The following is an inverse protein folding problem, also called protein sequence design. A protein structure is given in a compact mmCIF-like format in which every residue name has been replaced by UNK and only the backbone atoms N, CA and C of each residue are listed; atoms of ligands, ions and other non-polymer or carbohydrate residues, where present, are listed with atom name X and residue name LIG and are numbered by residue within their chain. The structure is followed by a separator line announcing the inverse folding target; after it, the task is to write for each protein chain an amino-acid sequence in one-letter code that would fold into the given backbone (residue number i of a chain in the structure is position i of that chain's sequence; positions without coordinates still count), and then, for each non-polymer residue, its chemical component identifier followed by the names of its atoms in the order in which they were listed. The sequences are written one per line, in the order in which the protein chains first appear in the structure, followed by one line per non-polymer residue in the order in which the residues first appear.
data_IF_589611812304
#
_entry.id   IF_589611812304
#
_cell.length_a   1.000
_cell.length_b   1.000
_cell.length_c   1.000
_cell.angle_alpha   90.00
_cell.angle_beta   90.00
_cell.angle_gamma   90.00
#
_symmetry.space_group_name_H-M   'P 1'
#
loop_
_entity.id
_entity.type
_entity.pdbx_description
1 polymer ?
#
# COMPACT_ATOMS: atom_id res chain seq x y z
N UNK A 1 -33.72 -19.62 1.21
CA UNK A 1 -33.33 -18.63 1.52
C UNK A 1 -31.36 -18.64 1.30
N UNK A 2 -31.13 -17.56 0.22
CA UNK A 2 -29.74 -17.47 -0.21
C UNK A 2 -28.90 -17.02 0.90
N UNK A 3 -27.84 -17.45 1.58
CA UNK A 3 -27.00 -17.12 2.37
C UNK A 3 -26.64 -15.83 1.39
N UNK A 4 -26.99 -14.29 1.27
CA UNK A 4 -25.95 -13.25 0.43
C UNK A 4 -25.05 -13.46 0.58
N UNK A 5 -23.81 -13.52 -0.17
CA UNK A 5 -22.64 -13.19 -0.22
C UNK A 5 -22.07 -12.19 0.44
N UNK A 6 -21.64 -11.90 1.84
CA UNK A 6 -21.51 -10.21 2.20
C UNK A 6 -20.11 -10.58 1.86
N UNK A 7 -19.90 -9.89 1.00
CA UNK A 7 -18.82 -9.41 0.48
C UNK A 7 -18.34 -8.60 0.95
N UNK A 8 -17.45 -8.03 1.52
CA UNK A 8 -16.60 -7.37 2.85
C UNK A 8 -15.57 -6.02 1.46
N UNK A 9 -16.02 -4.65 1.99
CA UNK A 9 -14.97 -3.63 1.31
C UNK A 9 -13.62 -4.15 1.86
N UNK A 10 -12.44 -3.78 1.13
CA UNK A 10 -11.38 -3.19 1.53
C UNK A 10 -10.35 -2.34 1.42
N UNK A 11 -9.57 -2.26 2.23
CA UNK A 11 -8.61 -0.70 1.60
C UNK A 11 -7.17 -1.24 1.35
N UNK A 12 -6.60 -1.26 0.44
CA UNK A 12 -5.14 -2.24 0.01
C UNK A 12 -4.77 -0.84 0.19
N UNK A 13 -3.11 -0.79 0.76
CA UNK A 13 -2.74 -0.23 1.20
C UNK A 13 -1.19 0.07 0.69
N UNK A 14 -0.54 0.84 0.09
CA UNK A 14 1.10 1.12 -0.18
C UNK A 14 1.47 0.93 1.21
N UNK A 15 3.27 1.06 1.40
CA UNK A 15 3.61 0.97 2.65
C UNK A 15 4.03 1.97 2.55
N UNK A 16 5.45 1.86 1.91
CA UNK A 16 6.68 3.20 2.26
C UNK A 16 5.92 4.38 1.21
N UNK A 17 5.65 5.72 1.87
CA UNK A 17 4.99 6.76 1.35
C UNK A 17 3.86 6.94 1.74
N UNK A 18 2.89 5.94 2.36
CA UNK A 18 1.62 5.93 2.67
C UNK A 18 1.33 5.57 4.25
N UNK A 19 2.14 4.39 4.94
CA UNK A 19 2.18 3.97 6.20
C UNK A 19 3.25 4.52 6.69
N UNK A 20 4.35 4.27 6.11
CA UNK A 20 5.56 4.83 6.78
C UNK A 20 6.23 5.61 5.81
N UNK A 21 7.17 6.56 6.99
CA UNK A 21 7.75 7.55 5.85
C UNK A 21 9.15 6.63 4.78
N UNK A 22 9.34 7.45 4.07
CA UNK A 22 10.25 7.30 2.76
C UNK A 22 11.84 7.54 3.42
N UNK A 23 12.88 7.11 3.17
CA UNK A 23 14.05 7.27 3.85
C UNK A 23 14.82 8.06 2.49
N UNK A 24 15.86 9.11 2.74
CA UNK A 24 16.74 9.63 2.18
C UNK A 24 17.97 8.82 2.28
N UNK A 25 17.96 8.62 0.82
CA UNK A 25 19.34 7.60 0.74
C UNK A 25 20.27 8.66 0.40
N UNK A 26 21.52 8.26 1.25
CA UNK A 26 22.80 9.39 1.14
C UNK A 26 23.47 9.17 -0.42
N UNK A 27 23.68 8.03 -1.17
CA UNK A 27 24.35 7.12 -1.75
C UNK A 27 23.36 7.56 -3.13
N UNK A 28 22.42 7.54 -3.38
CA UNK A 28 21.63 7.89 -4.57
C UNK A 28 20.79 9.38 -4.51
N UNK A 29 21.02 9.96 -3.50
CA UNK A 29 20.26 11.08 -2.73
C UNK A 29 18.39 11.61 -3.63
N UNK A 30 18.07 9.98 -3.12
CA UNK A 30 16.53 9.63 -3.26
C UNK A 30 15.74 9.39 -2.18
N UNK A 31 14.47 9.53 -2.09
CA UNK A 31 14.24 9.24 -0.76
C UNK A 31 13.55 7.61 -1.57
N UNK A 32 13.63 6.57 -0.50
CA UNK A 32 13.41 5.55 -0.73
C UNK A 32 13.05 4.53 0.34
N UNK A 33 12.27 2.99 0.06
CA UNK A 33 12.19 2.28 1.42
C UNK A 33 13.02 2.16 2.66
N UNK A 34 12.39 2.63 3.88
CA UNK A 34 14.06 2.06 4.75
C UNK A 34 14.70 0.80 4.40
N UNK A 35 15.87 0.60 4.64
CA UNK A 35 16.90 -0.70 4.55
C UNK A 35 17.01 -1.08 5.92
N UNK A 36 16.60 -0.42 7.12
CA UNK A 36 17.43 -0.50 8.28
C UNK A 36 15.92 -0.72 9.62
N UNK A 37 15.74 -1.56 10.23
CA UNK A 37 14.59 -1.17 11.51
C UNK A 37 14.78 0.17 11.87
N UNK A 38 15.72 0.32 12.13
CA UNK A 38 15.65 1.75 13.47
C UNK A 38 14.97 2.94 11.89
N UNK A 39 15.42 3.16 10.72
CA UNK A 39 14.76 3.58 9.82
C UNK A 39 13.14 4.02 9.47
N UNK A 40 12.33 2.79 10.04
CA UNK A 40 11.18 2.72 9.95
C UNK A 40 9.99 3.95 10.93
N UNK A 41 9.57 4.31 10.38
CA UNK A 41 8.68 5.92 10.98
C UNK A 41 7.53 5.82 10.37
N UNK A 42 6.40 5.38 11.42
CA UNK A 42 5.12 5.70 10.82
C UNK A 42 4.72 6.85 10.60
N UNK A 43 4.05 7.40 9.97
CA UNK A 43 3.65 8.48 9.41
C UNK A 43 2.56 9.09 10.25
N UNK A 44 2.79 10.67 10.68
CA UNK A 44 1.39 10.96 11.88
C UNK A 44 0.11 11.10 11.19
N UNK A 45 -0.54 10.38 12.33
CA UNK A 45 -2.00 10.53 12.01
C UNK A 45 -2.36 8.66 11.68
N UNK A 46 -1.69 8.42 10.76
CA UNK A 46 -1.87 6.95 10.12
C UNK A 46 -2.40 5.94 11.20
N UNK A 47 -2.01 5.53 12.08
CA UNK A 47 -1.91 4.78 12.92
C UNK A 47 -3.89 4.79 13.61
N UNK A 48 -4.69 6.02 14.12
CA UNK A 48 -5.63 6.92 14.31
C UNK A 48 -6.87 6.45 12.69
N UNK A 49 -6.20 6.78 11.63
CA UNK A 49 -6.72 6.69 10.36
C UNK A 49 -6.78 5.22 10.23
N UNK A 50 -6.37 4.13 10.30
CA UNK A 50 -6.83 2.63 9.69
C UNK A 50 -7.07 2.15 10.92
N UNK A 51 -7.42 2.85 11.59
CA UNK A 51 -8.33 2.09 13.26
C UNK A 51 -9.92 2.46 12.57
N UNK A 52 -9.99 3.64 12.37
CA UNK A 52 -11.18 3.94 11.87
C UNK A 52 -11.70 3.34 10.64
N UNK A 53 -10.89 3.32 9.75
CA UNK A 53 -11.59 2.18 8.81
C UNK A 53 -11.28 0.92 9.21
N UNK A 54 -11.01 0.34 9.69
CA UNK A 54 -11.28 -0.83 10.63
C UNK A 54 -12.59 -0.77 11.11
N UNK A 55 -12.57 -0.15 11.73
CA UNK A 55 -13.86 0.28 12.90
C UNK A 55 -15.24 0.19 12.11
N UNK A 56 -14.92 0.93 10.58
CA UNK A 56 -16.14 0.93 9.70
C UNK A 56 -16.12 -0.23 8.85
N UNK A 57 -15.28 -1.53 9.11
CA UNK A 57 -15.97 -2.58 8.63
C UNK A 57 -14.81 -3.09 7.37
N UNK A 58 -14.25 -1.98 7.24
CA UNK A 58 -13.33 -2.05 6.22
C UNK A 58 -11.75 -3.45 6.46
N UNK A 59 -11.73 -4.72 5.43
CA UNK A 59 -10.63 -4.97 5.39
C UNK A 59 -9.44 -4.66 5.31
N UNK A 60 -8.29 -4.43 6.52
CA UNK A 60 -7.16 -3.84 5.43
C UNK A 60 -6.18 -4.85 4.97
N UNK A 61 -5.46 -4.36 4.00
CA UNK A 61 -4.71 -5.54 2.81
C UNK A 61 -3.42 -4.53 3.09
N UNK A 62 -2.45 -5.27 2.82
CA UNK A 62 -0.92 -4.21 2.93
C UNK A 62 -0.31 -4.76 1.29
N UNK A 63 0.00 -4.17 0.60
CA UNK A 63 0.64 -4.33 -1.13
C UNK A 63 1.99 -3.45 -1.14
N UNK A 64 2.68 -4.40 -0.92
CA UNK A 64 3.73 -2.93 -1.51
C UNK A 64 4.80 -4.04 -2.46
N UNK A 65 5.28 -3.23 -3.07
CA UNK A 65 6.28 -3.22 -3.93
C UNK A 65 7.68 -3.95 -3.10
N UNK A 66 8.53 -4.50 -3.10
CA UNK A 66 9.59 -4.70 -1.91
C UNK A 66 11.47 -5.16 -2.67
N UNK A 67 11.42 -4.27 -3.65
CA UNK A 67 12.97 -4.82 -4.74
C UNK A 67 13.65 -5.15 -4.07
N UNK A 68 14.34 -4.14 -3.12
CA UNK A 68 15.73 -4.04 -2.90
C UNK A 68 16.30 -5.47 -2.27
N UNK A 69 15.34 -6.44 -1.87
CA UNK A 69 15.92 -8.02 -1.91
C UNK A 69 16.50 -8.40 -3.07
N UNK A 70 15.74 -8.46 -4.19
CA UNK A 70 16.27 -8.91 -5.77
C UNK A 70 17.28 -8.18 -6.12
N UNK A 71 17.53 -6.84 -5.61
CA UNK A 71 18.56 -5.69 -6.09
C UNK A 71 19.87 -5.92 -5.40
N UNK A 72 19.98 -7.46 -4.79
CA UNK A 72 21.00 -7.28 -3.42
C UNK A 72 21.20 -6.20 -2.18
N UNK A 73 20.21 -5.08 -2.33
CA UNK A 73 20.59 -4.50 -1.30
C UNK A 73 20.14 -4.62 0.12
N UNK A 74 19.70 -5.62 0.37
CA UNK A 74 18.97 -6.39 1.59
C UNK A 74 18.51 -7.65 1.67
N UNK A 75 18.63 -8.75 2.98
CA UNK A 75 18.42 -9.65 3.25
C UNK A 75 16.87 -9.97 3.25
N UNK A 76 16.36 -11.23 2.91
CA UNK A 76 14.90 -11.66 3.42
C UNK A 76 14.67 -11.55 4.95
N UNK A 77 15.42 -11.75 6.02
CA UNK A 77 15.61 -11.67 7.06
C UNK A 77 15.39 -10.13 7.50
N UNK A 78 16.24 -9.46 7.10
CA UNK A 78 16.39 -7.84 7.00
C UNK A 78 14.52 -7.08 6.47
N UNK A 79 14.07 -7.77 5.18
CA UNK A 79 12.64 -7.13 5.08
C UNK A 79 12.21 -8.00 6.56
N UNK A 80 11.85 -8.77 7.12
CA UNK A 80 11.20 -9.36 8.02
C UNK A 80 11.32 -8.65 9.13
N UNK A 81 12.67 -8.20 9.37
CA UNK A 81 12.69 -7.48 10.75
C UNK A 81 12.24 -6.19 10.49
N UNK A 82 12.16 -5.21 9.69
CA UNK A 82 11.73 -3.82 9.06
C UNK A 82 10.38 -4.18 9.12
N UNK A 83 9.32 -5.38 9.01
CA UNK A 83 7.97 -5.29 9.19
C UNK A 83 7.19 -5.77 9.95
N UNK A 84 8.23 -6.30 11.04
CA UNK A 84 7.98 -6.55 12.39
C UNK A 84 8.28 -5.35 13.31
N UNK A 85 8.88 -4.61 12.42
CA UNK A 85 9.21 -3.40 13.74
C UNK A 85 7.82 -2.72 12.85
N UNK A 86 8.03 -2.16 12.06
CA UNK A 86 6.48 -1.97 11.35
C UNK A 86 5.17 -2.02 12.20
N UNK A 87 4.80 -3.39 11.93
CA UNK A 87 3.30 -4.36 12.41
C UNK A 87 3.63 -4.20 14.06
N UNK A 88 4.58 -4.26 14.85
CA UNK A 88 4.61 -3.83 16.58
C UNK A 88 4.20 -2.57 16.50
N UNK A 89 4.56 -1.54 16.02
CA UNK A 89 4.07 0.02 16.03
C UNK A 89 2.43 -0.25 16.27
N UNK A 90 2.05 -0.35 14.62
CA UNK A 90 0.66 -0.61 14.71
C UNK A 90 -0.31 -1.35 14.84
N UNK A 91 -0.05 -2.89 15.70
CA UNK A 91 -0.56 -3.94 16.58
C UNK A 91 -0.75 -2.93 17.91
N UNK A 92 0.15 -1.70 18.56
CA UNK A 92 -0.44 -1.19 19.65
C UNK A 92 -1.34 -0.37 19.84
N UNK A 93 -1.83 0.09 18.23
CA UNK A 93 -2.73 1.04 18.04
C UNK A 93 -3.88 -0.16 17.83
N UNK A 94 -3.77 -1.02 17.58
CA UNK A 94 -5.45 -2.15 17.63
C UNK A 94 -5.33 -2.49 15.99
N UNK A 95 -4.52 -1.90 15.06
CA UNK A 95 -4.52 -2.38 13.99
C UNK A 95 -3.78 -3.57 13.36
N UNK A 96 -5.42 -4.68 12.37
CA UNK A 96 -5.11 -5.96 11.43
C UNK A 96 -5.03 -5.94 10.60
N UNK A 97 -3.62 -6.13 9.98
CA UNK A 97 -3.62 -6.49 8.55
C UNK A 97 -4.39 -8.02 8.18
N UNK A 98 -6.04 -7.87 7.50
CA UNK A 98 -6.27 -9.27 6.94
C UNK A 98 -4.68 -9.73 6.09
N UNK A 99 -4.21 -9.10 5.32
CA UNK A 99 -3.26 -10.04 4.88
C UNK A 99 -2.28 -8.77 4.71
N UNK A 100 -0.78 -9.13 4.21
CA UNK A 100 0.54 -8.58 4.31
C UNK A 100 0.67 -9.01 2.90
N UNK A 101 1.06 -8.46 1.61
CA UNK A 101 1.60 -9.01 0.26
C UNK A 101 3.04 -8.31 -0.19
N UNK A 102 3.88 -8.74 0.24
CA UNK A 102 5.35 -8.09 -0.78
C UNK A 102 5.72 -8.58 -1.93
N UNK A 103 5.35 -7.97 -2.81
CA UNK A 103 6.44 -8.16 -4.12
C UNK A 103 8.26 -8.01 -3.81
N UNK A 104 8.70 -8.89 -4.08
CA UNK A 104 10.35 -8.99 -3.93
C UNK A 104 10.92 -8.67 -5.79
N UNK A 105 10.35 -9.10 -6.23
CA UNK A 105 10.83 -9.02 -7.98
C UNK A 105 11.19 -7.66 -7.99
N UNK A 106 12.57 -7.58 -9.25
CA UNK A 106 12.19 -6.54 -9.70
C UNK A 106 12.92 -6.76 -11.63
N UNK A 107 12.63 -5.92 -12.13
CA UNK A 107 12.90 -6.38 -13.71
C UNK A 107 14.96 -6.42 -13.71
N UNK A 108 15.13 -5.49 -13.04
CA UNK A 108 16.62 -4.93 -13.19
C UNK A 108 17.23 -6.12 -11.93
N UNK A 109 16.95 -7.20 -11.24
CA UNK A 109 17.08 -7.58 -10.01
C UNK A 109 18.70 -8.57 -10.02
N UNK A 110 19.16 -8.74 -9.28
CA UNK A 110 20.45 -9.53 -9.59
C UNK A 110 20.33 -11.11 -9.24
N UNK A 111 19.73 -11.12 -8.31
CA UNK A 111 19.02 -12.47 -7.68
C UNK A 111 18.42 -13.25 -8.00
N UNK A 112 18.77 -14.57 -8.20
CA UNK A 112 18.21 -15.63 -9.43
C UNK A 112 16.70 -15.76 -8.93
N UNK A 113 15.77 -16.04 -9.68
CA UNK A 113 14.17 -16.19 -9.05
C UNK A 113 13.59 -15.01 -9.04
N UNK A 114 14.46 -13.83 -8.41
CA UNK A 114 13.90 -12.44 -8.37
C UNK A 114 13.78 -11.52 -8.96
N UNK A 115 14.47 -11.50 -10.21
CA UNK A 115 14.98 -10.77 -11.22
C UNK A 115 13.88 -10.96 -12.55
N UNK A 116 13.65 -10.18 -13.10
CA UNK A 116 12.54 -10.51 -14.57
C UNK A 116 11.40 -10.04 -14.00
N UNK A 117 10.51 -10.17 -15.10
CA UNK A 117 9.06 -9.50 -14.91
C UNK A 117 8.45 -11.31 -13.89
N UNK A 118 7.47 -10.27 -13.30
CA UNK A 118 6.47 -11.08 -12.51
C UNK A 118 5.58 -10.93 -12.52
N UNK A 119 4.33 -11.63 -12.30
CA UNK A 119 2.53 -11.45 -12.03
C UNK A 119 2.34 -10.59 -10.31
N UNK A 120 3.32 -10.23 -9.83
CA UNK A 120 2.57 -9.93 -8.67
C UNK A 120 3.30 -8.31 -8.59
N UNK A 121 4.00 -8.22 -9.30
CA UNK A 121 4.39 -6.49 -8.67
C UNK A 121 3.63 -5.42 -9.82
N UNK A 122 3.22 -4.30 -8.99
CA UNK A 122 2.48 -3.42 -8.83
C UNK A 122 2.86 -2.64 -10.07
N UNK A 123 2.54 -2.05 -11.28
CA UNK A 123 0.98 -1.93 -11.60
C UNK A 123 0.04 -3.58 -11.66
N UNK A 124 0.30 -4.49 -11.61
CA UNK A 124 -0.01 -5.89 -11.89
C UNK A 124 -1.71 -6.06 -10.72
N UNK A 125 -2.61 -6.25 -11.10
CA UNK A 125 -3.50 -6.18 -10.05
C UNK A 125 -3.56 -7.58 -8.88
N UNK A 126 -2.28 -8.20 -9.52
CA UNK A 126 -2.75 -9.86 -8.87
C UNK A 126 -2.89 -9.47 -7.52
N UNK A 127 -1.88 -8.86 -6.45
CA UNK A 127 -2.64 -8.99 -4.99
C UNK A 127 -3.66 -8.68 -4.43
N UNK A 128 -4.46 -7.96 -5.58
CA UNK A 128 -5.77 -7.15 -4.92
C UNK A 128 -6.81 -8.32 -5.28
N UNK A 129 -6.73 -9.20 -6.60
CA UNK A 129 -7.24 -10.38 -7.14
C UNK A 129 -7.24 -11.33 -6.10
N UNK A 130 -5.85 -11.95 -5.92
CA UNK A 130 -6.08 -12.88 -5.30
C UNK A 130 -6.54 -12.76 -3.39
N UNK A 131 -6.40 -11.67 -3.00
CA UNK A 131 -6.82 -10.89 -1.62
C UNK A 131 -8.29 -11.23 -1.96
N UNK A 132 -9.23 -10.91 -3.07
CA UNK A 132 -10.48 -11.10 -3.57
C UNK A 132 -10.97 -12.30 -3.27
N UNK A 133 -10.26 -13.30 -3.88
CA UNK A 133 -10.79 -14.66 -3.59
C UNK A 133 -10.12 -15.22 -2.49
N UNK A 134 -9.59 -14.55 -1.91
CA UNK A 134 -8.84 -15.81 -0.74
C UNK A 134 -9.60 -15.10 0.40
N UNK A 135 -10.48 -14.04 0.48
CA UNK A 135 -11.28 -13.47 1.98
C UNK A 135 -12.61 -12.59 1.55
N UNK A 136 -13.28 -13.53 -0.22
CA UNK A 136 -14.86 -12.76 0.04
C UNK A 136 -14.44 -11.29 -0.52
N UNK A 137 -13.65 -10.53 -0.66
CA UNK A 137 -13.62 -9.04 -0.77
C UNK A 137 -14.41 -8.49 -2.07
N UNK A 138 -15.44 -7.58 -2.09
CA UNK A 138 -15.59 -6.73 -3.10
C UNK A 138 -15.01 -5.40 -3.09
N UNK A 139 -14.09 -6.08 -4.72
CA UNK A 139 -13.25 -4.83 -5.19
C UNK A 139 -13.73 -3.45 -5.69
N UNK A 140 -15.30 -3.42 -5.98
CA UNK A 140 -16.16 -2.37 -6.50
C UNK A 140 -16.22 -1.31 -5.42
N UNK A 141 -16.52 -2.10 -4.01
CA UNK A 141 -16.36 -1.19 -3.09
C UNK A 141 -15.29 -1.00 -2.03
N UNK A 142 -13.71 -1.50 -3.13
CA UNK A 142 -12.64 -1.29 -2.29
C UNK A 142 -12.13 0.00 -2.43
N UNK A 143 -10.94 0.29 -1.66
CA UNK A 143 -9.96 1.10 -2.42
C UNK A 143 -8.36 0.88 -2.14
N UNK A 144 -7.90 1.62 -3.37
CA UNK A 144 -6.71 1.47 -3.26
C UNK A 144 -5.86 2.76 -3.12
N UNK A 145 -5.09 2.84 -2.23
CA UNK A 145 -4.26 3.58 -1.55
C UNK A 145 -2.48 3.66 -1.56
N UNK A 146 -2.00 4.84 -2.71
CA UNK A 146 -0.98 4.42 -2.45
C UNK A 146 -0.23 6.04 -2.99
N UNK A 147 1.06 6.09 -3.13
CA UNK A 147 1.85 7.69 -3.39
C UNK A 147 2.21 7.53 -5.09
N UNK A 148 2.63 6.39 -5.64
CA UNK A 148 3.32 6.27 -6.84
C UNK A 148 1.82 5.47 -8.19
N UNK A 149 2.37 5.96 -9.14
CA UNK A 149 1.67 6.05 -10.38
C UNK A 149 0.94 4.17 -10.45
N UNK A 150 2.20 3.36 -9.80
CA UNK A 150 2.03 1.99 -10.05
C UNK A 150 0.79 1.22 -9.21
N UNK A 151 0.49 2.42 -8.08
CA UNK A 151 -0.30 2.06 -7.34
C UNK A 151 -1.58 2.12 -7.60
N UNK A 152 -1.72 3.44 -8.24
CA UNK A 152 -3.23 4.02 -8.71
C UNK A 152 -3.64 2.88 -10.19
N UNK A 153 -2.39 2.53 -10.83
CA UNK A 153 -2.70 1.82 -11.89
C UNK A 153 -3.62 0.25 -11.64
N UNK A 154 -2.86 -0.30 -10.50
CA UNK A 154 -2.89 -1.20 -10.05
C UNK A 154 -4.27 -1.61 -9.32
N UNK A 155 -5.30 -0.34 -8.48
CA UNK A 155 -6.36 -0.65 -8.21
C UNK A 155 -7.13 -0.56 -9.19
N UNK A 156 -6.87 0.55 -10.47
CA UNK A 156 -7.85 0.41 -11.22
C UNK A 156 -7.61 -0.75 -12.09
N UNK A 157 -6.60 -1.69 -12.51
CA UNK A 157 -6.88 -2.75 -12.77
C UNK A 157 -7.70 -3.52 -12.21
N UNK A 158 -7.85 -3.73 -11.05
CA UNK A 158 -8.21 -4.66 -9.87
C UNK A 158 -10.28 -4.19 -9.99
N UNK A 159 -10.21 -3.11 -10.27
CA UNK A 159 -11.67 -2.37 -10.50
C UNK A 159 -11.83 -1.82 -8.95
N UNK A 160 -10.89 -1.20 -8.21
CA UNK A 160 -11.60 -0.40 -6.75
C UNK A 160 -11.27 1.15 -7.01
N UNK A 161 -11.80 1.64 -6.20
CA UNK A 161 -11.57 3.24 -6.14
C UNK A 161 -10.05 3.71 -5.91
N UNK A 162 -9.68 4.53 -6.11
CA UNK A 162 -8.32 4.75 -6.09
C UNK A 162 -8.00 6.36 -4.97
N UNK A 163 -7.00 6.38 -4.35
CA UNK A 163 -6.69 7.44 -3.50
C UNK A 163 -5.28 7.71 -3.70
N UNK A 164 -4.68 8.94 -4.26
CA UNK A 164 -3.11 9.28 -4.22
C UNK A 164 -3.37 9.93 -2.98
N UNK A 165 -2.15 9.39 -2.36
CA UNK A 165 -1.60 10.13 -0.95
C UNK A 165 -0.18 11.09 -1.48
N UNK A 166 -0.03 11.82 -0.44
CA UNK A 166 1.27 12.77 -1.06
C UNK A 166 1.14 13.80 -1.78
N UNK A 167 0.00 13.99 -3.09
CA UNK A 167 -0.18 15.12 -3.86
C UNK A 167 -0.43 16.49 -2.84
N UNK A 168 0.06 17.39 -3.13
CA UNK A 168 -0.09 18.83 -3.09
C UNK A 168 -1.18 18.79 -4.38
N UNK A 169 -2.61 19.39 -4.02
CA UNK A 169 -3.48 19.72 -4.89
C UNK A 169 -3.12 20.94 -6.01
N UNK A 170 -3.70 20.62 -7.30
CA UNK A 170 -2.98 21.22 -8.31
C UNK A 170 -1.80 21.07 -8.83
N UNK A 171 -0.65 20.28 -8.40
CA UNK A 171 0.28 19.66 -8.86
C UNK A 171 -0.09 18.46 -10.07
N UNK A 172 -0.01 18.55 -11.11
CA UNK A 172 -0.59 17.50 -11.97
C UNK A 172 0.68 16.39 -11.98
N UNK A 173 -0.07 15.02 -11.82
CA UNK A 173 1.14 14.11 -12.41
C UNK A 173 1.89 13.92 -13.15
N UNK A 174 2.85 13.50 -13.96
CA UNK A 174 3.63 13.64 -15.13
C UNK A 174 2.72 13.20 -16.54
N UNK A 175 2.80 14.13 -17.31
CA UNK A 175 1.85 13.54 -18.82
C UNK A 175 1.79 12.14 -19.09
N UNK A 176 1.11 11.31 -18.34
CA UNK A 176 0.52 9.91 -19.15
C UNK A 176 0.63 8.81 -17.69
N UNK A 177 1.10 9.68 -16.72
CA UNK A 177 0.74 8.59 -15.69
C UNK A 177 -1.45 8.70 -15.57
N UNK A 178 -1.53 7.41 -14.12
CA UNK A 178 -3.17 7.35 -14.14
C UNK A 178 -2.91 8.73 -13.27
N UNK A 179 -4.32 9.04 -13.56
CA UNK A 179 -4.87 9.70 -12.35
C UNK A 179 -5.55 8.89 -11.64
N UNK A 180 -5.20 8.92 -10.21
CA UNK A 180 -6.89 8.44 -9.61
C UNK A 180 -8.21 8.74 -9.07
N UNK A 181 -8.87 8.68 -8.53
CA UNK A 181 -9.95 9.33 -8.44
C UNK A 181 -9.69 10.38 -7.29
N UNK A 182 -9.37 10.21 -6.33
CA UNK A 182 -8.74 11.32 -5.25
C UNK A 182 -7.59 11.24 -5.25
N UNK A 183 -7.14 12.64 -4.72
CA UNK A 183 -5.52 13.26 -4.41
C UNK A 183 -6.26 14.30 -3.28
N UNK A 184 -4.80 13.61 -1.86
CA UNK A 184 -4.97 13.87 -1.19
C UNK A 184 -3.57 14.35 -0.34
N UNK A 185 -3.50 15.22 0.61
CA UNK A 185 -2.15 15.39 1.00
C UNK A 185 -1.58 14.44 1.90
N UNK A 186 -2.68 13.51 2.88
CA UNK A 186 -2.34 12.45 4.01
C UNK A 186 -3.29 11.26 3.79
N UNK A 187 -2.82 10.53 4.83
CA UNK A 187 -3.89 9.53 5.28
C UNK A 187 -4.74 9.68 5.94
N UNK A 188 -5.03 10.91 6.64
CA UNK A 188 -6.38 11.73 7.54
C UNK A 188 -6.98 12.05 6.17
N UNK A 189 -6.89 12.71 5.51
CA UNK A 189 -7.59 13.17 4.11
C UNK A 189 -8.53 11.72 3.67
N UNK A 190 -7.31 10.83 3.10
CA UNK A 190 -7.57 9.59 2.52
C UNK A 190 -8.93 8.92 2.74
N UNK A 191 -8.91 8.91 4.68
CA UNK A 191 -9.82 8.06 5.35
C UNK A 191 -11.00 8.89 5.84
N UNK A 192 -11.13 10.43 5.61
CA UNK A 192 -12.30 11.12 5.36
C UNK A 192 -13.32 11.44 4.20
N UNK A 193 -12.34 10.94 2.64
CA UNK A 193 -12.65 10.64 1.55
C UNK A 193 -13.59 9.16 1.75
N UNK A 194 -13.08 7.93 2.33
CA UNK A 194 -13.44 6.64 2.16
C UNK A 194 -14.71 6.79 3.00
N UNK A 195 -14.82 7.61 4.61
CA UNK A 195 -16.15 7.90 5.06
C UNK A 195 -17.06 8.70 4.70
N UNK A 196 -16.88 9.03 3.56
CA UNK A 196 -17.66 10.11 3.10
C UNK A 196 -17.83 11.32 4.16
N UNK A 197 -17.31 11.85 5.00
CA UNK A 197 -17.46 12.85 5.49
C UNK A 197 -15.97 14.09 5.14
N UNK A 198 -16.49 15.52 5.39
CA UNK A 198 -16.40 16.46 4.86
C UNK A 198 -14.73 16.98 4.77
N UNK A 199 -13.48 16.95 4.20
CA UNK A 199 -12.00 16.96 4.20
C UNK A 199 -12.46 19.22 5.10
N UNK A 200 -11.77 18.61 6.05
CA UNK A 200 -11.95 19.92 6.95
C UNK A 200 -10.76 21.00 7.05
#
# INVERSE_FOLDING_TARGET
MGIGDLTRPAVFLDRDGVINALVLNPETGRMESPLMPDAVQVLPGVPPALFRLQSAGYSLVLVSNQPNYALGKCTLDTLGVIHNRLAAELIRDQIHFTRVCYCLHHPKGVLPGYSGLCVCRKPSPWFLLRARDDFGLSLAESWMIGDQPTDIQCGKSAGTRTIRVGSVPGISGHKGSPTADYAVGSMVEAVEVILGQPIR
#
